data_IF_094479840274
#
_entry.id   IF_094479840274
#
_cell.length_a   1.000
_cell.length_b   1.000
_cell.length_c   1.000
_cell.angle_alpha   90.00
_cell.angle_beta   90.00
_cell.angle_gamma   90.00
#
_symmetry.space_group_name_H-M   'P 1'
#
loop_
_entity.id
_entity.type
_entity.pdbx_description
1 polymer ?
#
# COMPACT_ATOMS: atom_id res chain seq x y z
N UNK A 1 4.74 7.95 -0.81
CA UNK A 1 5.35 7.47 -1.68
C UNK A 1 4.98 5.88 -2.68
N UNK A 2 3.89 6.22 -3.21
CA UNK A 2 2.80 5.15 -3.70
C UNK A 2 2.77 5.68 -5.34
N UNK A 3 3.70 5.24 -6.48
CA UNK A 3 3.15 6.10 -7.66
C UNK A 3 2.72 5.78 -8.38
N UNK A 4 1.61 7.12 -9.61
CA UNK A 4 0.94 6.87 -10.22
C UNK A 4 0.49 4.95 -10.71
N UNK A 5 1.48 4.52 -10.43
CA UNK A 5 1.26 3.01 -11.21
C UNK A 5 1.07 1.84 -9.69
N UNK A 6 1.05 2.38 -9.30
CA UNK A 6 0.91 1.36 -7.82
C UNK A 6 1.98 0.60 -7.27
N UNK A 7 3.23 1.77 -7.49
CA UNK A 7 4.86 0.71 -7.20
C UNK A 7 5.18 1.78 -6.40
N UNK A 8 6.27 1.26 -5.25
CA UNK A 8 7.28 2.42 -4.63
C UNK A 8 8.80 1.77 -4.65
N UNK A 9 9.48 2.69 -4.39
CA UNK A 9 10.72 1.90 -4.33
C UNK A 9 11.29 0.92 -3.48
N UNK A 10 11.88 0.18 -4.01
CA UNK A 10 12.33 -0.94 -3.28
C UNK A 10 13.33 -0.94 -2.61
N UNK A 11 13.45 -0.05 -1.53
CA UNK A 11 14.35 0.26 -0.47
C UNK A 11 14.16 -0.40 0.78
N UNK A 12 15.16 -0.72 1.71
CA UNK A 12 15.20 -0.93 2.89
C UNK A 12 15.58 -2.29 3.36
N UNK A 13 15.14 -2.23 4.60
CA UNK A 13 15.23 -3.75 4.99
C UNK A 13 13.38 -4.35 4.33
N UNK A 14 13.66 -5.81 5.66
CA UNK A 14 12.45 -6.65 4.76
C UNK A 14 11.23 -6.62 4.20
N UNK A 15 11.93 -5.97 3.17
CA UNK A 15 10.86 -5.76 1.67
C UNK A 15 10.36 -6.91 1.35
N UNK A 16 10.81 -8.65 1.90
CA UNK A 16 9.70 -9.46 1.76
C UNK A 16 8.19 -9.27 2.42
N UNK A 17 7.96 -8.14 3.17
CA UNK A 17 6.87 -8.52 3.36
C UNK A 17 5.67 -6.71 2.57
N UNK A 18 6.47 -6.74 1.32
CA UNK A 18 5.64 -6.64 0.66
C UNK A 18 4.96 -5.06 1.17
N UNK A 19 3.56 -4.99 0.65
CA UNK A 19 2.67 -4.07 0.91
C UNK A 19 2.48 -3.70 2.59
N UNK A 20 2.97 -4.31 3.45
CA UNK A 20 3.31 -3.93 5.23
C UNK A 20 4.09 -2.84 5.07
N UNK A 21 4.60 -2.34 4.13
CA UNK A 21 5.51 -1.09 4.19
C UNK A 21 4.30 0.46 4.04
N UNK A 22 3.17 -0.02 4.11
CA UNK A 22 2.14 0.76 4.13
C UNK A 22 1.18 0.69 5.31
N UNK A 23 1.66 0.22 6.49
CA UNK A 23 0.91 -0.05 7.53
C UNK A 23 0.39 0.98 8.43
N UNK A 24 1.39 2.01 8.34
CA UNK A 24 0.99 3.44 8.68
C UNK A 24 -0.05 3.95 8.25
N UNK A 25 -0.03 3.86 6.96
CA UNK A 25 -0.85 4.57 6.39
C UNK A 25 -2.30 4.02 6.23
N UNK A 26 -2.39 2.82 6.26
CA UNK A 26 -3.43 1.45 6.43
C UNK A 26 -3.88 1.36 7.77
N UNK A 27 -3.42 1.99 8.94
CA UNK A 27 -3.69 2.60 10.33
C UNK A 27 -4.33 3.67 10.84
N UNK A 28 -3.69 4.64 9.62
CA UNK A 28 -4.46 6.12 9.50
C UNK A 28 -5.70 5.98 8.91
N UNK A 29 -5.91 5.20 8.13
CA UNK A 29 -7.26 4.95 7.42
C UNK A 29 -8.37 4.41 8.38
N UNK A 30 -7.78 3.44 8.92
CA UNK A 30 -8.82 2.76 10.07
C UNK A 30 -9.22 3.52 10.67
N UNK A 31 -8.18 4.24 11.68
CA UNK A 31 -8.79 5.20 12.85
C UNK A 31 -9.26 6.00 12.34
N UNK A 32 -9.44 6.81 11.39
CA UNK A 32 -9.97 8.00 10.80
C UNK A 32 -9.01 9.09 11.07
N UNK A 33 -7.57 8.85 11.00
CA UNK A 33 -6.45 9.99 11.48
C UNK A 33 -5.90 10.55 9.87
N UNK A 34 -6.24 10.62 9.22
CA UNK A 34 -5.85 11.26 7.83
C UNK A 34 -5.93 12.65 7.80
N UNK A 35 -5.15 13.28 6.94
CA UNK A 35 -4.69 14.63 6.84
C UNK A 35 -6.25 15.06 6.50
N UNK A 36 -6.50 16.24 6.34
CA UNK A 36 -7.95 16.86 5.98
C UNK A 36 -8.16 16.75 4.37
N UNK A 37 -6.16 16.90 4.02
CA UNK A 37 -6.65 17.26 2.21
C UNK A 37 -6.62 15.32 2.10
N UNK A 38 -6.64 14.39 2.66
CA UNK A 38 -6.25 13.03 1.95
C UNK A 38 -7.62 12.50 2.11
N UNK A 39 -8.54 11.89 1.44
CA UNK A 39 -10.02 11.11 1.50
C UNK A 39 -9.48 10.33 2.09
N UNK A 40 -10.42 9.42 2.26
CA UNK A 40 -10.42 7.80 2.64
C UNK A 40 -10.31 6.81 1.35
N UNK A 41 -11.36 7.64 0.59
CA UNK A 41 -11.35 6.96 -0.88
C UNK A 41 -10.16 6.65 -1.79
N UNK A 42 -8.70 8.10 -1.83
CA UNK A 42 -7.65 7.96 -2.13
C UNK A 42 -6.96 7.02 -1.81
N UNK A 43 -6.75 6.94 -0.64
CA UNK A 43 -6.14 5.99 0.63
C UNK A 43 -6.38 4.19 -0.14
N UNK A 44 -7.64 3.99 -0.39
CA UNK A 44 -7.94 2.62 -1.10
C UNK A 44 -7.49 2.65 -2.03
N UNK A 45 -7.76 3.75 -2.90
CA UNK A 45 -7.54 3.51 -4.63
C UNK A 45 -6.13 3.24 -4.63
N UNK A 46 -5.30 3.59 -3.62
CA UNK A 46 -3.84 3.56 -3.51
C UNK A 46 -3.11 2.43 -3.08
N UNK A 47 -4.03 2.35 -1.97
CA UNK A 47 -3.38 0.73 -1.45
C UNK A 47 -3.90 -0.16 -2.30
N UNK A 48 -4.87 -0.25 -2.84
CA UNK A 48 -5.58 -1.26 -3.53
C UNK A 48 -4.75 -1.70 -5.11
N UNK A 49 -3.97 -0.68 -5.41
CA UNK A 49 -3.21 -0.61 -6.54
C UNK A 49 -1.92 -1.05 -6.18
N UNK A 50 -1.28 -0.80 -5.36
CA UNK A 50 -0.29 -1.93 -4.60
C UNK A 50 -0.29 -3.18 -4.65
N UNK A 51 -1.25 -3.24 -3.48
CA UNK A 51 -1.59 -4.54 -2.90
C UNK A 51 -1.78 -5.89 -4.12
N UNK A 52 -2.40 -5.18 -5.36
CA UNK A 52 -2.84 -5.96 -6.88
C UNK A 52 -1.83 -6.38 -7.25
N UNK A 53 -0.66 -5.05 -7.16
CA UNK A 53 0.45 -5.25 -8.13
C UNK A 53 1.40 -6.48 -7.63
N UNK A 54 1.22 -6.40 -6.15
CA UNK A 54 2.23 -7.34 -5.41
C UNK A 54 1.75 -8.33 -5.38
N UNK A 55 0.82 -8.87 -5.27
CA UNK A 55 0.13 -10.47 -5.07
C UNK A 55 -0.42 -10.55 -6.49
N UNK A 56 -0.29 -10.15 -7.55
CA UNK A 56 -0.84 -10.77 -9.18
C UNK A 56 1.30 -10.56 -9.64
N UNK A 57 1.77 -10.21 -8.69
CA UNK A 57 3.24 -10.67 -9.62
C UNK A 57 3.49 -11.85 -9.51
N UNK A 58 3.73 -13.11 -10.77
CA UNK A 58 3.73 -14.17 -11.02
C UNK A 58 5.20 -14.29 -10.29
N UNK A 59 4.59 -15.88 -9.47
CA UNK A 59 5.23 -16.61 -8.61
C UNK A 59 5.14 -16.08 -7.51
N UNK A 60 4.29 -15.01 -6.92
CA UNK A 60 4.14 -14.43 -6.00
C UNK A 60 3.48 -15.62 -4.67
N UNK A 61 2.65 -16.89 -4.98
CA UNK A 61 2.20 -17.55 -4.27
C UNK A 61 2.99 -18.91 -4.66
N UNK A 62 3.21 -20.10 -4.07
CA UNK A 62 3.22 -21.86 -4.36
C UNK A 62 1.72 -22.11 -4.96
N UNK A 63 2.09 -23.55 -5.17
CA UNK A 63 1.18 -24.51 -5.72
C UNK A 63 0.14 -24.85 -4.64
N UNK A 64 0.56 -24.17 -3.29
CA UNK A 64 -0.51 -24.70 -1.99
C UNK A 64 -1.14 -23.83 -1.58
N UNK A 65 -0.60 -22.25 -2.66
CA UNK A 65 -1.30 -20.65 -2.47
C UNK A 65 -0.41 -20.15 -1.17
N UNK A 66 0.41 -20.27 -0.56
CA UNK A 66 1.61 -19.88 0.20
C UNK A 66 2.14 -18.63 -0.21
N UNK A 67 2.63 -17.87 0.57
CA UNK A 67 3.76 -16.69 0.20
C UNK A 67 4.56 -17.38 -0.21
N UNK A 68 5.72 -16.97 -1.35
CA UNK A 68 7.02 -17.34 -1.39
C UNK A 68 7.63 -16.12 -1.00
N UNK A 69 9.43 -16.14 -0.80
CA UNK A 69 9.73 -15.35 -0.64
C UNK A 69 9.91 -14.24 -1.59
N UNK A 70 9.87 -12.82 -1.82
CA UNK A 70 10.72 -11.72 -2.33
C UNK A 70 9.66 -10.34 -2.04
N UNK A 71 9.94 -9.55 -2.88
CA UNK A 71 9.21 -8.35 -3.10
C UNK A 71 8.28 -8.79 -4.06
N UNK A 72 8.45 -8.64 -5.42
CA UNK A 72 7.46 -9.33 -6.17
C UNK A 72 7.65 -10.49 -6.98
N UNK A 73 6.87 -11.62 -6.21
CA UNK A 73 7.14 -12.70 -7.14
C UNK A 73 8.07 -13.49 -6.23
N UNK A 74 8.56 -14.47 -6.98
CA UNK A 74 9.62 -15.53 -5.96
C UNK A 74 11.00 -14.61 -6.12
N UNK A 75 11.38 -14.36 -5.20
CA UNK A 75 13.27 -13.22 -5.06
C UNK A 75 14.24 -13.94 -4.23
N UNK A 76 13.85 -14.91 -3.75
CA UNK A 76 15.20 -15.71 -2.16
C UNK A 76 15.54 -15.19 -1.13
N UNK A 77 16.86 -14.52 -2.41
CA UNK A 77 18.00 -13.78 -2.10
C UNK A 77 17.61 -12.63 -1.56
N UNK A 78 16.56 -11.71 -2.05
CA UNK A 78 15.86 -10.69 -0.86
C UNK A 78 15.38 -11.27 0.86
N UNK A 79 15.48 -12.13 0.89
CA UNK A 79 15.19 -12.76 2.24
C UNK A 79 16.31 -12.47 2.99
N UNK A 80 16.43 -11.72 4.03
CA UNK A 80 17.62 -11.27 5.70
C UNK A 80 16.79 -13.01 6.35
N UNK A 81 18.04 -13.26 7.25
CA UNK A 81 18.50 -14.18 7.97
C UNK A 81 17.05 -14.80 9.12
N UNK A 82 16.14 -13.48 9.23
CA UNK A 82 14.84 -14.12 10.09
C UNK A 82 13.49 -13.88 9.38
N UNK A 83 13.47 -14.10 8.12
CA UNK A 83 12.72 -14.48 7.33
C UNK A 83 12.20 -16.10 7.10
N UNK A 84 10.97 -15.76 7.23
CA UNK A 84 9.98 -17.47 6.53
C UNK A 84 8.73 -17.21 6.44
N UNK A 85 8.08 -17.93 5.43
CA UNK A 85 6.70 -18.29 5.07
C UNK A 85 5.90 -17.72 5.62
N UNK A 86 5.68 -17.70 7.11
CA UNK A 86 5.02 -17.61 7.88
C UNK A 86 5.37 -15.90 8.19
N UNK A 87 6.44 -15.54 8.40
CA UNK A 87 7.05 -13.72 8.35
C UNK A 87 6.34 -12.91 7.27
N UNK A 88 6.26 -13.55 6.46
CA UNK A 88 5.73 -13.02 5.17
C UNK A 88 3.94 -12.26 5.13
N UNK A 89 3.30 -12.89 6.02
CA UNK A 89 1.89 -12.64 6.64
C UNK A 89 2.16 -11.28 7.15
N UNK A 90 3.46 -10.60 7.56
CA UNK A 90 3.36 -9.43 7.91
C UNK A 90 2.49 -8.30 7.07
N UNK A 91 2.93 -8.44 5.69
CA UNK A 91 2.70 -7.87 4.92
C UNK A 91 0.74 -7.14 4.97
N UNK A 92 -0.04 -8.38 5.27
CA UNK A 92 -1.22 -7.93 5.84
C UNK A 92 -1.86 -7.03 6.97
N UNK A 93 -0.78 -6.23 7.12
CA UNK A 93 -0.83 -5.03 8.07
C UNK A 93 -1.19 -3.48 6.95
N UNK A 94 -1.18 -3.97 5.94
CA UNK A 94 -1.64 -3.13 4.56
C UNK A 94 -2.92 -3.46 4.49
N UNK A 95 -3.57 -4.26 5.49
CA UNK A 95 -5.11 -4.47 5.26
C UNK A 95 -5.66 -4.02 6.32
N UNK A 96 -5.27 -3.49 7.19
CA UNK A 96 -6.15 -2.98 8.39
C UNK A 96 -7.35 -2.34 8.37
N UNK A 97 -7.40 -1.76 6.75
CA UNK A 97 -8.57 -0.95 6.80
C UNK A 97 -10.18 -2.07 6.38
N UNK A 98 -9.49 -3.42 6.32
CA UNK A 98 -10.83 -4.49 6.36
C UNK A 98 -11.73 -4.50 8.01
N UNK A 99 -10.99 -3.66 8.82
CA UNK A 99 -11.83 -3.31 10.10
C UNK A 99 -12.96 -2.25 10.00
N UNK A 100 -12.91 -1.96 8.99
CA UNK A 100 -14.25 -0.81 9.00
C UNK A 100 -14.83 -1.31 8.21
N UNK A 101 -16.33 -0.81 8.57
CA UNK A 101 -17.46 -1.52 8.07
C UNK A 101 -18.02 -0.98 6.78
N UNK A 102 -18.54 -1.53 6.00
CA UNK A 102 -19.23 -1.32 4.57
C UNK A 102 -19.23 -0.05 4.05
N UNK A 103 -20.38 0.67 5.33
CA UNK A 103 -20.68 1.91 4.68
C UNK A 103 -19.73 3.46 5.04
N UNK A 104 -18.48 2.73 5.51
CA UNK A 104 -17.49 3.72 5.56
C UNK A 104 -17.32 4.77 4.50
N UNK A 105 -16.48 5.67 4.49
CA UNK A 105 -16.40 6.58 3.11
C UNK A 105 -14.84 5.82 2.35
N UNK A 106 -14.49 4.79 3.18
CA UNK A 106 -13.28 4.47 2.64
C UNK A 106 -14.09 3.31 1.94
N UNK A 107 -14.89 2.32 1.97
CA UNK A 107 -15.31 1.90 1.32
C UNK A 107 -16.61 2.37 0.44
N UNK A 108 -17.36 2.82 0.80
CA UNK A 108 -18.70 3.51 -0.08
C UNK A 108 -18.70 4.57 -0.87
N UNK A 109 -17.16 5.59 -0.60
CA UNK A 109 -17.25 6.70 -2.04
C UNK A 109 -16.30 6.25 -3.30
N UNK A 110 -17.22 7.27 -4.59
CA UNK A 110 -16.20 6.50 -5.35
C UNK A 110 -15.15 6.76 -5.67
N UNK A 111 -13.98 5.93 -6.35
CA UNK A 111 -13.00 5.86 -6.50
C UNK A 111 -12.10 6.92 -6.58
N UNK A 112 -11.00 7.28 -6.08
CA UNK A 112 -10.34 8.43 -6.29
C UNK A 112 -8.83 8.87 -6.62
N UNK A 113 -8.54 9.52 -7.24
CA UNK A 113 -7.01 9.37 -7.73
C UNK A 113 -6.07 9.47 -6.35
N UNK A 114 -5.16 9.29 -6.27
CA UNK A 114 -4.20 9.15 -5.03
C UNK A 114 -3.16 10.62 -5.29
N UNK A 115 -2.56 10.99 -4.36
CA UNK A 115 -1.83 12.34 -4.81
C UNK A 115 -0.39 11.92 -5.86
N UNK A 116 0.08 11.40 -6.48
CA UNK A 116 0.86 11.02 -7.04
C UNK A 116 0.15 10.92 -8.44
N UNK A 117 -1.00 10.16 -8.66
CA UNK A 117 -1.99 10.07 -9.95
C UNK A 117 -2.43 11.67 -10.35
N UNK A 118 -2.24 12.45 -9.19
CA UNK A 118 -3.40 13.78 -9.45
C UNK A 118 -1.83 15.24 -10.23
N UNK A 119 -0.88 14.47 -8.71
CA UNK A 119 0.12 15.40 -9.58
C UNK A 119 0.75 14.94 -11.15
N UNK A 120 0.69 13.95 -11.28
CA UNK A 120 1.44 13.42 -12.97
C UNK A 120 0.32 13.83 -13.46
N UNK A 121 -1.17 14.14 -13.43
CA UNK A 121 -2.14 14.22 -14.53
C UNK A 121 -2.25 15.78 -14.13
N UNK A 122 -1.30 16.45 -13.74
CA UNK A 122 -0.99 18.42 -13.76
C UNK A 122 -1.97 18.82 -12.78
N UNK A 123 -2.55 18.40 -12.05
CA UNK A 123 -3.21 18.95 -10.58
C UNK A 123 -2.41 19.83 -10.25
N UNK A 124 -2.99 21.26 -10.11
CA UNK A 124 -2.04 22.02 -8.70
C UNK A 124 -2.64 22.10 -7.41
N UNK A 125 -1.39 20.74 -6.82
CA UNK A 125 -1.77 20.81 -5.43
C UNK A 125 -0.95 21.60 -4.49
N UNK A 126 -1.23 21.94 -3.27
CA UNK A 126 0.16 22.73 -2.32
C UNK A 126 0.60 21.51 -2.12
N UNK A 127 2.01 22.17 -1.57
CA UNK A 127 3.15 21.16 -0.97
C UNK A 127 2.32 21.69 0.24
N UNK A 128 3.06 19.79 1.07
CA UNK A 128 2.71 19.58 2.42
C UNK A 128 3.34 20.43 3.73
N UNK A 129 4.11 21.46 3.07
CA UNK A 129 4.44 22.76 3.92
C UNK A 129 4.73 23.91 3.29
N UNK A 130 3.68 24.13 2.44
CA UNK A 130 3.55 25.50 1.50
C UNK A 130 3.65 26.90 2.50
N UNK A 131 4.46 28.00 1.89
CA UNK A 131 4.46 29.47 2.64
C UNK A 131 2.66 29.78 2.43
N UNK A 132 2.23 29.86 3.42
CA UNK A 132 0.78 30.53 3.54
C UNK A 132 1.24 32.48 2.84
N UNK A 133 0.67 33.03 1.78
CA UNK A 133 1.20 33.82 1.03
C UNK A 133 -0.15 35.17 1.75
#
# INVERSE_FOLDING_TARGET
LISPEGTFPAIGRSLAYRFGAFQVLAQMALRHDLPADVSPAQVRSALTAVIRRMMRAPGTFDDDGWLRIGFAGRQPAMGERYISTGSLYLCAAGLLPLGLPPTDPFWASPAALWSAQRIWAGENLPCDHHLER
#
